data_IF_217706128342
#
_entry.id   IF_217706128342
#
_cell.length_a   1.000
_cell.length_b   1.000
_cell.length_c   1.000
_cell.angle_alpha   90.00
_cell.angle_beta   90.00
_cell.angle_gamma   90.00
#
_symmetry.space_group_name_H-M   'P 1'
#
loop_
_entity.id
_entity.type
_entity.pdbx_description
1 polymer ?
#
# COMPACT_ATOMS: atom_id res chain seq x y z
N UNK A 1 -15.05 -56.00 -7.56
CA UNK A 1 -14.56 -54.78 -6.88
C UNK A 1 -13.40 -53.61 -6.86
N UNK A 2 -12.63 -54.48 -7.98
CA UNK A 2 -11.39 -53.50 -8.27
C UNK A 2 -11.59 -51.66 -9.06
N UNK A 3 -12.85 -51.76 -9.67
CA UNK A 3 -13.01 -50.68 -10.37
C UNK A 3 -13.31 -49.23 -9.46
N UNK A 4 -14.12 -49.52 -8.42
CA UNK A 4 -14.34 -48.36 -7.96
C UNK A 4 -13.73 -47.48 -6.84
N UNK A 5 -12.46 -48.62 -6.69
CA UNK A 5 -10.99 -47.96 -5.66
C UNK A 5 -10.56 -46.85 -7.32
N UNK A 6 -10.52 -47.36 -7.85
CA UNK A 6 -9.68 -46.19 -9.08
C UNK A 6 -10.61 -44.84 -9.48
N UNK A 7 -11.90 -45.18 -9.41
CA UNK A 7 -12.73 -43.61 -9.67
C UNK A 7 -12.58 -42.90 -8.39
N UNK A 8 -12.15 -43.18 -6.63
CA UNK A 8 -12.28 -42.21 -5.95
C UNK A 8 -10.88 -41.88 -5.81
N UNK A 9 -9.58 -42.53 -6.29
CA UNK A 9 -8.67 -41.96 -6.74
C UNK A 9 -8.11 -40.62 -7.37
N UNK A 10 -9.07 -41.02 -8.76
CA UNK A 10 -9.45 -40.00 -9.94
C UNK A 10 -10.29 -38.67 -9.15
N UNK A 11 -11.41 -38.43 -8.37
CA UNK A 11 -11.71 -37.66 -7.97
C UNK A 11 -10.88 -36.98 -7.11
N UNK A 12 -10.10 -37.48 -6.11
CA UNK A 12 -9.40 -36.84 -5.58
C UNK A 12 -8.35 -35.81 -5.99
N UNK A 13 -7.95 -36.24 -6.45
CA UNK A 13 -6.42 -36.05 -7.98
C UNK A 13 -7.41 -34.17 -8.53
N UNK A 14 -8.54 -34.17 -8.64
CA UNK A 14 -9.05 -33.18 -9.10
C UNK A 14 -9.46 -31.90 -8.42
N UNK A 15 -9.82 -32.36 -6.94
CA UNK A 15 -9.44 -31.12 -6.22
C UNK A 15 -7.99 -30.12 -6.44
N UNK A 16 -8.11 -30.03 -7.21
CA UNK A 16 -7.43 -28.51 -7.98
C UNK A 16 -6.79 -27.41 -7.11
N UNK A 17 -5.65 -26.94 -6.88
CA UNK A 17 -5.69 -25.69 -5.77
C UNK A 17 -6.73 -24.68 -6.42
N UNK A 18 -7.61 -24.70 -5.24
CA UNK A 18 -8.34 -23.84 -5.13
C UNK A 18 -7.70 -22.43 -4.58
N UNK A 19 -7.20 -21.43 -5.26
CA UNK A 19 -6.48 -19.92 -4.94
C UNK A 19 -7.39 -19.65 -3.97
N UNK A 20 -7.27 -19.65 -2.31
CA UNK A 20 -7.95 -19.13 -1.45
C UNK A 20 -7.31 -17.64 -1.57
N UNK A 21 -8.43 -16.90 -1.77
CA UNK A 21 -8.53 -15.31 -1.56
C UNK A 21 -9.19 -14.83 -0.16
N UNK A 22 -8.66 -13.99 0.25
CA UNK A 22 -9.24 -13.25 1.11
C UNK A 22 -9.33 -11.49 0.88
N UNK A 23 -10.74 -11.07 2.03
CA UNK A 23 -10.41 -9.86 1.96
C UNK A 23 -9.79 -8.88 2.88
N UNK A 24 -8.90 -8.52 2.39
CA UNK A 24 -8.18 -7.84 3.15
C UNK A 24 -8.82 -6.04 3.63
N UNK A 25 -9.26 -6.03 4.84
CA UNK A 25 -10.39 -4.83 5.71
C UNK A 25 -9.46 -4.41 6.60
N UNK A 26 -8.35 -3.40 6.82
CA UNK A 26 -7.91 -3.18 7.76
C UNK A 26 -7.43 -1.74 7.78
N UNK A 27 -7.42 -1.70 8.96
CA UNK A 27 -6.78 0.12 9.64
C UNK A 27 -5.15 0.07 10.04
N UNK A 28 -4.18 0.81 9.72
CA UNK A 28 -2.95 0.41 10.72
C UNK A 28 -2.14 1.95 10.92
N UNK A 29 -1.29 2.28 10.70
CA UNK A 29 -0.60 3.10 10.97
C UNK A 29 0.62 3.52 10.18
N UNK A 30 1.07 1.91 9.76
CA UNK A 30 1.72 2.11 8.60
C UNK A 30 1.46 1.27 6.64
N UNK A 31 1.85 2.43 6.28
CA UNK A 31 1.53 1.62 4.90
C UNK A 31 2.35 0.95 4.11
N UNK A 32 2.35 0.67 2.85
CA UNK A 32 3.25 -0.04 2.27
C UNK A 32 4.49 0.40 2.03
N UNK A 33 5.49 -0.38 1.73
CA UNK A 33 7.03 0.26 1.23
C UNK A 33 6.99 1.00 -0.12
N UNK A 34 7.77 1.50 -0.27
CA UNK A 34 8.25 1.91 -1.76
C UNK A 34 8.86 0.42 -3.12
N UNK A 35 9.39 0.01 -2.16
CA UNK A 35 9.71 -1.15 -3.09
C UNK A 35 9.14 -2.33 -3.52
N UNK A 36 7.75 -2.23 -1.88
CA UNK A 36 6.72 -3.38 -2.81
C UNK A 36 6.00 -2.82 -3.53
N UNK A 37 5.37 -1.38 -3.18
CA UNK A 37 4.42 -0.65 -4.07
C UNK A 37 4.95 -0.36 -5.62
N UNK A 38 5.71 -0.25 -5.63
CA UNK A 38 7.02 0.12 -7.02
C UNK A 38 6.83 -1.79 -8.11
N UNK A 39 7.16 -2.65 -6.88
CA UNK A 39 7.27 -3.62 -7.75
C UNK A 39 6.36 -4.18 -8.02
N UNK A 40 5.33 -4.21 -7.35
CA UNK A 40 3.89 -4.69 -7.59
C UNK A 40 3.59 -3.90 -9.22
N UNK A 41 3.64 -2.71 -9.30
CA UNK A 41 3.24 -1.29 -9.77
C UNK A 41 4.07 -2.59 -11.13
N UNK A 42 4.95 -2.98 -11.56
CA UNK A 42 6.23 -3.61 -12.27
C UNK A 42 5.46 -4.43 -12.88
N UNK A 43 4.82 -5.22 -12.15
CA UNK A 43 4.58 -6.78 -12.52
C UNK A 43 2.88 -5.88 -13.10
N UNK A 44 2.40 -5.43 -12.30
CA UNK A 44 1.08 -5.09 -13.15
C UNK A 44 1.33 -4.38 -14.69
N UNK A 45 2.24 -3.69 -14.57
CA UNK A 45 2.34 -3.22 -16.15
C UNK A 45 2.88 -4.11 -17.08
N UNK A 46 4.15 -4.95 -16.55
CA UNK A 46 4.95 -5.59 -17.86
C UNK A 46 4.33 -7.28 -17.30
N UNK A 47 3.88 -7.77 -16.53
CA UNK A 47 3.21 -9.12 -16.49
C UNK A 47 4.81 -10.12 -15.82
N UNK A 48 5.71 -9.25 -15.28
CA UNK A 48 6.44 -9.90 -14.73
C UNK A 48 7.42 -8.96 -13.75
N UNK A 49 8.56 -9.54 -13.30
CA UNK A 49 8.70 -9.19 -12.04
C UNK A 49 10.01 -8.21 -12.84
N UNK A 50 10.51 -7.16 -11.68
CA UNK A 50 11.41 -6.27 -12.06
C UNK A 50 13.00 -6.80 -12.11
N UNK A 51 13.63 -6.84 -13.43
CA UNK A 51 15.01 -7.19 -13.08
C UNK A 51 15.89 -6.75 -12.05
N UNK A 52 17.33 -7.18 -11.83
CA UNK A 52 17.95 -6.12 -10.90
C UNK A 52 18.60 -5.13 -11.30
N UNK A 53 18.65 -4.41 -12.66
CA UNK A 53 19.04 -3.37 -13.17
C UNK A 53 18.14 -2.30 -12.54
N UNK A 54 16.43 -2.57 -13.01
CA UNK A 54 15.60 -1.87 -13.03
C UNK A 54 14.97 -1.46 -11.17
N UNK A 55 15.78 -2.55 -10.45
CA UNK A 55 15.47 -2.30 -8.88
C UNK A 55 16.54 -1.32 -8.42
N UNK A 56 17.99 -1.58 -9.13
CA UNK A 56 18.86 -0.70 -8.39
C UNK A 56 18.25 0.99 -9.12
N UNK A 57 18.08 1.01 -10.51
CA UNK A 57 17.61 2.32 -10.87
C UNK A 57 16.16 3.09 -9.88
N UNK A 58 15.61 2.19 -9.68
CA UNK A 58 13.97 3.01 -8.84
C UNK A 58 15.19 3.32 -7.12
N UNK A 59 16.18 2.61 -6.71
CA UNK A 59 16.28 2.93 -5.67
C UNK A 59 17.56 3.82 -5.84
N UNK A 60 18.36 3.95 -6.63
CA UNK A 60 18.88 4.91 -6.72
C UNK A 60 18.25 6.58 -6.91
N UNK A 61 17.62 6.41 -7.74
CA UNK A 61 16.53 7.69 -8.06
C UNK A 61 15.43 7.95 -5.98
N UNK A 62 15.01 7.19 -6.05
CA UNK A 62 14.48 7.09 -4.66
C UNK A 62 15.24 8.01 -3.87
N UNK A 63 16.86 7.02 -3.54
CA UNK A 63 17.40 7.79 -2.66
C UNK A 63 17.60 9.29 -2.72
N UNK A 64 17.62 9.52 -3.93
CA UNK A 64 18.23 10.96 -4.71
C UNK A 64 16.92 12.13 -4.48
N UNK A 65 15.94 11.56 -4.79
CA UNK A 65 14.56 12.17 -4.37
C UNK A 65 14.34 12.54 -2.59
N UNK A 66 14.59 11.35 -2.06
CA UNK A 66 14.88 11.73 -0.81
C UNK A 66 15.47 12.81 0.28
N UNK A 67 16.86 12.47 -0.74
CA UNK A 67 17.32 13.13 -0.07
C UNK A 67 17.84 15.17 -0.21
N UNK A 68 17.33 14.80 -1.48
CA UNK A 68 16.60 16.20 -1.92
C UNK A 68 15.58 17.01 -0.68
N UNK A 69 14.51 16.08 -0.62
CA UNK A 69 13.50 16.70 -0.04
C UNK A 69 13.79 16.77 1.53
N UNK A 70 14.52 16.33 1.68
CA UNK A 70 15.52 16.31 2.98
C UNK A 70 15.98 17.37 3.53
N UNK A 71 16.62 17.96 2.45
CA UNK A 71 17.50 18.97 2.68
C UNK A 71 16.91 20.51 2.55
N UNK A 72 15.45 20.67 2.04
CA UNK A 72 14.90 21.45 1.85
C UNK A 72 13.54 21.49 2.88
N UNK A 73 13.33 20.59 3.22
CA UNK A 73 12.48 20.21 4.55
C UNK A 73 13.23 20.09 6.11
N UNK A 74 13.45 20.74 6.73
CA UNK A 74 14.32 20.83 7.90
C UNK A 74 13.22 20.19 9.18
N UNK A 75 11.73 20.35 8.90
CA UNK A 75 11.13 20.04 10.21
C UNK A 75 10.86 18.34 9.86
N UNK A 76 10.51 18.29 8.63
CA UNK A 76 10.64 16.50 7.68
C UNK A 76 11.79 16.05 8.51
N UNK A 77 13.17 16.19 8.43
CA UNK A 77 14.75 16.09 8.42
C UNK A 77 14.95 15.57 10.52
N UNK A 78 13.75 16.45 11.12
CA UNK A 78 14.31 16.62 12.40
C UNK A 78 13.15 15.82 13.38
N UNK A 79 12.16 15.20 12.42
CA UNK A 79 10.89 14.07 13.15
C UNK A 79 11.63 12.55 13.04
N UNK A 80 11.82 12.22 14.32
CA UNK A 80 12.68 10.57 14.57
C UNK A 80 11.44 9.75 13.96
N UNK A 81 10.29 9.68 14.03
CA UNK A 81 9.10 8.68 13.90
C UNK A 81 9.30 8.64 12.37
N UNK A 82 8.68 9.56 11.45
CA UNK A 82 8.62 9.66 10.65
C UNK A 82 10.46 9.46 9.36
N UNK A 83 11.10 9.77 10.03
CA UNK A 83 12.78 9.97 9.61
C UNK A 83 13.08 8.65 9.83
N UNK A 84 12.44 7.83 10.49
CA UNK A 84 13.15 6.39 10.97
C UNK A 84 12.48 5.71 9.66
N UNK A 85 11.02 5.51 9.60
CA UNK A 85 10.31 4.94 8.16
C UNK A 85 10.56 5.23 6.64
N UNK A 86 10.88 6.96 6.77
CA UNK A 86 11.27 7.35 5.07
C UNK A 86 12.69 6.62 5.18
N UNK A 87 13.45 7.01 5.52
CA UNK A 87 14.59 7.07 5.01
C UNK A 87 15.65 5.83 5.26
N UNK A 88 15.03 5.03 6.04
CA UNK A 88 15.16 3.50 6.50
C UNK A 88 14.92 2.45 6.05
N UNK A 89 13.57 2.78 6.27
CA UNK A 89 12.30 1.20 5.52
C UNK A 89 11.79 2.24 4.51
N UNK A 90 11.57 3.04 3.96
CA UNK A 90 10.89 3.31 2.60
C UNK A 90 9.46 3.37 3.05
N UNK A 91 9.07 3.51 4.14
CA UNK A 91 8.06 2.95 4.81
C UNK A 91 6.72 3.89 4.93
N UNK A 92 5.43 4.00 4.26
CA UNK A 92 4.93 5.22 4.35
C UNK A 92 3.88 5.05 6.01
N UNK A 93 4.17 5.67 7.02
CA UNK A 93 3.62 5.89 8.08
C UNK A 93 2.67 7.16 8.63
N UNK A 94 2.01 6.99 9.54
CA UNK A 94 1.47 8.30 10.19
C UNK A 94 2.18 9.26 10.55
N UNK A 95 1.92 10.39 10.57
CA UNK A 95 3.11 11.47 10.62
C UNK A 95 3.86 12.15 9.64
N UNK A 96 3.67 11.48 8.89
CA UNK A 96 4.17 12.07 7.32
C UNK A 96 3.64 13.08 6.75
N UNK A 97 4.76 13.77 5.97
CA UNK A 97 3.53 14.84 4.93
C UNK A 97 3.53 14.31 3.62
N UNK A 98 2.62 15.21 2.88
CA UNK A 98 2.27 14.03 1.56
C UNK A 98 3.41 14.57 0.93
N UNK A 99 4.53 15.70 0.56
CA UNK A 99 5.85 15.48 0.24
C UNK A 99 6.18 13.77 -0.08
N UNK A 100 6.26 13.40 1.55
CA UNK A 100 7.06 12.41 1.97
C UNK A 100 6.60 11.41 1.47
N UNK A 101 4.91 11.00 1.21
CA UNK A 101 4.23 10.25 0.40
C UNK A 101 4.13 10.08 -1.15
N UNK A 102 4.20 11.19 -1.54
CA UNK A 102 4.35 11.33 -3.04
C UNK A 102 5.59 10.77 -3.29
N UNK A 103 6.67 10.81 -2.89
CA UNK A 103 8.33 10.47 -2.92
C UNK A 103 8.37 9.02 -2.56
N UNK A 104 7.79 8.45 -1.65
CA UNK A 104 7.67 6.88 -1.53
C UNK A 104 6.73 6.20 -2.80
N UNK A 105 5.75 6.75 -2.81
CA UNK A 105 4.47 6.20 -3.90
C UNK A 105 4.05 6.93 -5.24
N UNK A 106 4.66 7.50 -5.45
CA UNK A 106 4.50 8.73 -6.50
C UNK A 106 2.96 9.22 -6.12
N UNK A 107 2.27 10.29 -7.02
CA UNK A 107 1.32 10.87 -6.97
C UNK A 107 0.16 9.85 -6.55
N UNK A 108 -0.80 10.87 -6.01
CA UNK A 108 -2.04 9.52 -5.59
C UNK A 108 -2.82 9.61 -6.90
N UNK A 109 -3.59 8.24 -6.88
CA UNK A 109 -5.00 7.72 -8.00
C UNK A 109 -5.80 8.98 -8.18
N UNK A 110 -6.26 9.35 -7.11
CA UNK A 110 -7.89 10.17 -6.47
C UNK A 110 -7.47 10.64 -5.14
N UNK A 111 -8.08 11.62 -5.37
CA UNK A 111 -8.12 12.87 -3.98
C UNK A 111 -9.52 12.80 -3.45
N UNK A 112 -9.64 13.36 -2.32
CA UNK A 112 -11.44 13.57 -1.90
C UNK A 112 -11.07 14.63 -1.01
N UNK A 113 -11.55 15.60 -0.41
CA UNK A 113 -11.95 16.19 0.26
C UNK A 113 -13.29 16.66 1.08
N UNK A 114 -14.20 15.21 -0.06
CA UNK A 114 -15.56 14.91 0.33
C UNK A 114 -15.53 14.33 1.91
N UNK A 115 -16.33 14.39 2.48
CA UNK A 115 -16.91 13.71 4.29
C UNK A 115 -17.39 12.13 3.55
N UNK A 116 -18.82 12.23 2.75
CA UNK A 116 -19.03 11.04 2.08
C UNK A 116 -18.15 10.11 1.26
N UNK A 117 -17.49 11.24 0.61
CA UNK A 117 -16.91 10.44 -0.39
C UNK A 117 -15.62 9.46 0.65
N UNK A 118 -14.60 10.19 1.51
CA UNK A 118 -14.03 9.57 2.78
C UNK A 118 -14.68 8.51 3.73
N UNK A 119 -16.16 8.77 3.84
CA UNK A 119 -16.85 7.97 4.88
C UNK A 119 -17.19 6.46 3.78
N UNK A 120 -16.77 6.24 2.52
CA UNK A 120 -17.07 5.25 1.46
C UNK A 120 -15.87 4.47 1.25
N UNK A 121 -14.91 5.37 1.13
CA UNK A 121 -13.37 4.70 1.27
C UNK A 121 -12.97 4.22 2.65
N UNK A 122 -13.41 4.44 3.76
CA UNK A 122 -13.25 4.26 5.13
C UNK A 122 -13.66 3.06 5.13
N UNK A 123 -14.54 2.83 4.77
CA UNK A 123 -15.86 1.51 5.38
C UNK A 123 -16.20 1.70 6.62
N UNK A 124 -15.77 0.13 7.36
CA UNK A 124 -16.60 0.57 8.89
C UNK A 124 -15.50 1.16 9.84
N UNK A 125 -14.11 1.73 9.28
CA UNK A 125 -13.11 2.60 9.92
C UNK A 125 -13.69 3.94 9.93
N UNK A 126 -14.40 4.62 9.14
CA UNK A 126 -14.92 5.89 9.48
C UNK A 126 -15.22 6.41 10.73
N UNK A 127 -15.69 5.91 11.39
CA UNK A 127 -15.92 6.54 13.04
C UNK A 127 -15.02 6.66 13.62
N UNK A 128 -13.57 6.15 13.50
CA UNK A 128 -12.51 6.10 13.94
C UNK A 128 -11.58 7.38 13.32
N UNK A 129 -12.18 7.84 12.00
CA UNK A 129 -11.01 8.86 11.41
C UNK A 129 -11.94 10.02 11.30
N UNK A 130 -13.53 9.98 11.68
CA UNK A 130 -14.18 11.20 10.93
C UNK A 130 -14.10 12.37 11.94
N UNK A 131 -13.93 13.24 11.49
CA UNK A 131 -13.17 14.96 12.45
C UNK A 131 -11.77 15.02 12.48
N UNK A 132 -11.01 13.91 12.09
CA UNK A 132 -9.59 13.75 12.27
C UNK A 132 -8.72 14.30 11.00
N UNK A 133 -9.77 14.23 9.93
CA UNK A 133 -8.73 14.25 8.06
C UNK A 133 -10.00 15.40 7.87
N UNK A 134 -9.35 15.78 7.17
CA UNK A 134 -9.54 16.91 6.32
C UNK A 134 -9.18 16.82 4.71
N UNK A 135 -8.36 15.67 4.23
CA UNK A 135 -8.35 15.19 2.96
C UNK A 135 -7.87 13.62 2.50
N UNK A 136 -8.16 13.05 1.88
CA UNK A 136 -8.08 11.54 1.30
C UNK A 136 -7.31 11.16 0.49
N UNK A 137 -6.20 10.26 0.45
CA UNK A 137 -5.44 10.02 -0.98
C UNK A 137 -5.93 8.46 -1.19
N UNK A 138 -6.62 8.06 -2.23
CA UNK A 138 -6.62 6.91 -2.87
C UNK A 138 -5.49 6.53 -3.70
N UNK A 139 -4.45 4.94 -3.45
CA UNK A 139 -3.75 4.39 -3.77
C UNK A 139 -4.16 3.11 -4.56
N UNK A 140 -3.39 2.60 -5.55
CA UNK A 140 -3.81 1.63 -6.17
C UNK A 140 -3.58 0.27 -4.95
N UNK A 141 -4.44 -1.25 -5.30
CA UNK A 141 -4.88 -2.50 -3.93
C UNK A 141 -5.28 -1.82 -3.07
N UNK A 142 -6.46 -0.48 -2.69
CA UNK A 142 -7.35 -0.39 -2.36
C UNK A 142 -6.68 0.32 -0.79
N UNK A 143 -5.61 1.22 -0.87
CA UNK A 143 -4.92 1.95 -0.28
C UNK A 143 -5.29 3.11 0.37
N UNK A 144 -5.91 3.50 1.01
CA UNK A 144 -6.31 5.20 1.36
C UNK A 144 -5.66 5.73 2.35
N UNK A 145 -5.15 6.62 2.25
CA UNK A 145 -4.37 7.77 3.27
C UNK A 145 -4.83 9.08 3.43
N UNK A 146 -5.24 8.55 4.70
CA UNK A 146 -6.39 10.19 5.22
C UNK A 146 -5.61 11.46 6.16
N UNK A 147 -5.61 12.69 5.55
CA UNK A 147 -4.30 13.70 5.82
C UNK A 147 -5.37 14.49 6.64
N UNK A 148 -4.77 15.32 8.02
CA UNK A 148 -5.23 16.58 8.62
C UNK A 148 -3.99 17.56 8.34
N UNK A 149 -4.54 18.83 7.78
CA UNK A 149 -3.37 19.87 7.53
C UNK A 149 -2.56 19.45 6.97
N UNK A 150 -2.62 18.58 5.85
CA UNK A 150 -1.15 17.86 5.43
C UNK A 150 -0.43 17.46 5.74
N UNK A 151 -0.73 16.82 7.20
CA UNK A 151 0.25 15.13 7.70
C UNK A 151 -1.34 14.21 7.23
N UNK A 152 -0.40 13.11 7.44
CA UNK A 152 -1.08 11.84 7.45
C UNK A 152 -1.59 11.65 8.91
N UNK A 153 -2.58 11.18 8.81
CA UNK A 153 -3.15 10.73 10.80
C UNK A 153 -3.89 9.66 10.19
N UNK A 154 -4.12 9.02 8.86
CA UNK A 154 -5.14 7.09 9.51
C UNK A 154 -4.58 6.94 7.98
N UNK A 155 -4.32 5.15 8.16
CA UNK A 155 -4.29 4.24 7.12
C UNK A 155 -5.21 3.61 6.74
N UNK A 156 -5.96 3.36 5.46
CA UNK A 156 -6.79 2.02 5.54
C UNK A 156 -6.45 1.23 4.67
N UNK A 157 -6.68 0.02 4.13
CA UNK A 157 -6.72 -0.95 3.04
C UNK A 157 -7.90 -1.66 2.88
N UNK A 158 -8.61 -1.72 1.73
CA UNK A 158 -9.39 -2.47 1.26
C UNK A 158 -9.35 -3.00 -0.06
N UNK A 159 -9.80 -4.49 0.04
CA UNK A 159 -8.84 -5.20 -1.46
C UNK A 159 -9.74 -6.35 -1.04
N UNK A 160 -10.63 -6.97 -2.06
CA UNK A 160 -11.55 -7.85 -2.39
C UNK A 160 -10.25 -9.10 -3.20
N UNK A 161 -10.84 -10.48 -2.85
CA UNK A 161 -10.47 -11.31 -3.55
C UNK A 161 -8.29 -11.07 -3.23
N UNK A 162 -7.75 -10.64 -2.18
CA UNK A 162 -6.23 -10.65 -2.48
C UNK A 162 -6.02 -11.92 -2.04
N UNK A 163 -4.87 -12.39 -2.77
CA UNK A 163 -4.51 -13.71 -3.07
C UNK A 163 -3.11 -13.76 -1.58
N UNK A 164 -3.03 -15.11 -1.21
CA UNK A 164 -2.70 -15.54 0.23
C UNK A 164 -1.06 -15.40 -0.18
N UNK A 165 -0.58 -14.74 0.57
CA UNK A 165 1.20 -14.50 0.52
C UNK A 165 2.12 -16.03 0.81
#
# INVERSE_FOLDING_TARGET
MRGAALVLLAVVLLAGCAVTTHTINQRTSQGPTADEFWTTKVIAANGRAPTFEEKRHFQDDLEARMAKYLREHEAAASDPLTMQAFRFLHQVTVGMDKGQVEILLGSAFTTSDDAQQMANWARRHWPDIRGRADEAWGYPYGWIFYFDKGKLVDITQYLEDAPYK
#
